data_IF_971355829574
#
_entry.id   IF_971355829574
#
_cell.length_a   1.000
_cell.length_b   1.000
_cell.length_c   1.000
_cell.angle_alpha   90.00
_cell.angle_beta   90.00
_cell.angle_gamma   90.00
#
_symmetry.space_group_name_H-M   'P 1'
#
loop_
_entity.id
_entity.type
_entity.pdbx_description
1 polymer ?
#
# COMPACT_ATOMS: atom_id res chain seq x y z
N UNK A 1 1.01 -11.55 11.22
CA UNK A 1 -0.20 -11.41 11.19
C UNK A 1 -0.86 -10.88 12.31
N UNK A 2 -1.46 -9.60 12.31
CA UNK A 2 -1.66 -8.61 12.91
C UNK A 2 -3.32 -8.50 13.22
N UNK A 3 -4.16 -9.37 12.54
CA UNK A 3 -5.50 -9.55 12.45
C UNK A 3 -6.47 -9.04 14.06
N UNK A 4 -5.51 -9.96 14.91
CA UNK A 4 -6.09 -9.91 16.40
C UNK A 4 -5.84 -8.60 16.87
N UNK A 5 -4.42 -7.58 16.44
CA UNK A 5 -4.34 -6.22 17.18
C UNK A 5 -5.53 -5.51 16.48
N UNK A 6 -6.03 -5.64 15.34
CA UNK A 6 -6.86 -4.86 14.74
C UNK A 6 -8.04 -4.63 15.53
N UNK A 7 -8.59 -6.09 15.52
CA UNK A 7 -9.95 -6.45 15.44
C UNK A 7 -9.80 -5.86 17.00
N UNK A 8 -9.08 -5.79 18.05
CA UNK A 8 -8.79 -5.26 19.62
C UNK A 8 -8.98 -3.45 19.57
N UNK A 9 -8.47 -3.23 18.51
CA UNK A 9 -8.09 -1.74 18.11
C UNK A 9 -9.87 -1.06 17.59
N UNK A 10 -10.29 -1.98 17.08
CA UNK A 10 -11.74 -1.43 16.09
C UNK A 10 -12.90 -1.62 17.59
N UNK A 11 -12.46 -2.52 18.31
CA UNK A 11 -13.58 -2.72 19.96
C UNK A 11 -13.37 -1.49 20.84
N UNK A 12 -12.05 -1.62 21.33
CA UNK A 12 -11.63 -0.20 22.07
C UNK A 12 -12.44 1.04 21.47
N UNK A 13 -11.69 1.43 19.93
CA UNK A 13 -13.17 2.69 19.69
C UNK A 13 -14.63 3.05 19.73
N UNK A 14 -15.30 1.24 19.37
CA UNK A 14 -16.46 1.39 19.51
C UNK A 14 -16.84 1.71 20.59
N UNK A 15 -16.37 1.57 22.00
CA UNK A 15 -16.89 1.91 23.43
C UNK A 15 -16.82 3.24 23.56
N UNK A 16 -15.09 4.10 23.21
CA UNK A 16 -15.10 5.45 22.87
C UNK A 16 -16.57 6.32 22.36
N UNK A 17 -17.09 5.45 20.97
CA UNK A 17 -18.20 5.90 20.03
C UNK A 17 -19.53 6.14 20.75
N UNK A 18 -19.42 4.87 21.97
CA UNK A 18 -20.54 4.46 22.81
C UNK A 18 -20.50 5.87 23.84
N UNK A 19 -19.22 6.58 24.26
CA UNK A 19 -19.63 7.82 25.29
C UNK A 19 -19.53 8.71 23.97
N UNK A 20 -18.96 8.75 23.35
CA UNK A 20 -19.15 10.30 22.29
C UNK A 20 -19.60 10.16 20.84
N UNK A 21 -20.41 9.43 20.60
CA UNK A 21 -21.20 9.49 19.01
C UNK A 21 -20.74 10.30 18.16
N UNK A 22 -20.62 11.64 18.35
CA UNK A 22 -20.17 12.68 17.20
C UNK A 22 -18.53 12.95 17.59
N UNK A 23 -17.82 11.52 17.94
CA UNK A 23 -15.86 12.12 18.03
C UNK A 23 -15.53 11.78 16.41
N UNK A 24 -15.38 12.25 15.84
CA UNK A 24 -14.72 12.36 14.10
C UNK A 24 -13.79 11.38 14.18
N UNK A 25 -12.52 12.13 14.95
CA UNK A 25 -11.37 11.50 15.30
C UNK A 25 -11.49 9.75 15.52
N UNK A 26 -12.24 9.54 16.65
CA UNK A 26 -12.44 8.10 17.11
C UNK A 26 -13.11 7.15 15.65
N UNK A 27 -14.17 7.51 15.33
CA UNK A 27 -14.39 7.03 13.73
C UNK A 27 -13.23 6.72 13.02
N UNK A 28 -13.21 7.80 12.41
CA UNK A 28 -12.14 7.87 11.76
C UNK A 28 -10.71 6.72 12.28
N UNK A 29 -10.25 6.60 13.32
CA UNK A 29 -9.38 5.77 13.92
C UNK A 29 -9.84 4.54 13.87
N UNK A 30 -10.91 4.15 14.18
CA UNK A 30 -11.91 2.51 14.27
C UNK A 30 -12.08 2.01 12.89
N UNK A 31 -12.36 3.11 12.03
CA UNK A 31 -11.82 2.85 10.16
C UNK A 31 -10.68 2.45 9.62
N UNK A 32 -9.72 2.78 10.37
CA UNK A 32 -8.39 2.59 10.12
C UNK A 32 -8.03 1.22 10.46
N UNK A 33 -8.77 0.96 11.99
CA UNK A 33 -8.52 -0.39 12.26
C UNK A 33 -9.07 -1.49 11.51
N UNK A 34 -10.50 -1.57 11.13
CA UNK A 34 -11.62 -1.98 10.08
C UNK A 34 -11.05 -2.47 8.84
N UNK A 35 -9.77 -1.40 8.28
CA UNK A 35 -9.39 -1.71 6.84
C UNK A 35 -8.21 -2.65 7.20
N UNK A 36 -7.24 -2.59 8.57
CA UNK A 36 -6.25 -3.26 8.76
C UNK A 36 -6.46 -4.86 8.81
N UNK A 37 -8.30 -4.93 9.47
CA UNK A 37 -8.51 -6.12 9.76
C UNK A 37 -9.28 -6.89 8.27
N UNK A 38 -9.18 -6.13 7.40
CA UNK A 38 -10.10 -6.27 6.06
C UNK A 38 -11.40 -6.56 5.73
N UNK A 39 -11.92 -5.73 6.69
CA UNK A 39 -13.36 -5.15 7.26
C UNK A 39 -13.86 -4.22 6.65
N UNK A 40 -13.38 -3.78 4.37
CA UNK A 40 -13.71 -2.64 4.27
C UNK A 40 -15.01 -2.07 4.31
N UNK A 41 -15.85 -3.14 4.15
CA UNK A 41 -16.89 -2.83 3.81
C UNK A 41 -18.03 -1.97 5.14
N UNK A 42 -17.36 -2.50 5.84
CA UNK A 42 -17.93 -2.08 7.25
C UNK A 42 -17.50 -0.41 7.53
N UNK A 43 -16.24 -0.41 7.43
CA UNK A 43 -15.28 0.71 7.56
C UNK A 43 -16.05 1.80 6.85
N UNK A 44 -16.65 1.50 5.08
CA UNK A 44 -17.13 2.59 4.56
C UNK A 44 -18.32 3.54 5.03
N UNK A 45 -19.41 2.18 5.50
CA UNK A 45 -20.66 2.30 6.14
C UNK A 45 -20.57 3.38 7.38
N UNK A 46 -19.77 2.84 8.19
CA UNK A 46 -18.97 4.29 9.66
C UNK A 46 -18.96 5.38 9.03
N UNK A 47 -17.90 5.45 8.33
CA UNK A 47 -17.49 7.23 7.51
C UNK A 47 -18.61 7.19 6.73
N UNK A 48 -19.20 7.18 6.17
CA UNK A 48 -20.42 7.44 5.52
C UNK A 48 -21.56 8.18 6.23
N UNK A 49 -21.85 7.57 7.78
CA UNK A 49 -22.94 8.06 8.56
C UNK A 49 -21.57 8.91 9.74
N UNK A 50 -20.34 8.68 9.79
CA UNK A 50 -19.99 9.86 10.57
C UNK A 50 -19.79 11.35 9.79
N UNK A 51 -19.87 11.28 8.27
CA UNK A 51 -19.74 12.28 7.37
C UNK A 51 -21.00 13.13 7.29
N UNK A 52 -22.21 12.70 7.64
CA UNK A 52 -23.77 12.65 8.02
C UNK A 52 -23.79 13.66 9.08
N UNK A 53 -23.42 13.14 10.06
CA UNK A 53 -23.36 13.24 11.20
C UNK A 53 -22.41 14.75 11.48
N UNK A 54 -20.96 14.52 11.29
CA UNK A 54 -20.58 15.80 11.19
C UNK A 54 -20.50 16.85 10.60
N UNK A 55 -20.48 16.64 9.26
CA UNK A 55 -20.17 17.45 7.99
C UNK A 55 -18.69 18.08 8.20
N UNK A 56 -17.62 17.30 8.59
CA UNK A 56 -16.66 17.73 8.67
C UNK A 56 -15.50 17.37 7.36
N UNK A 57 -14.65 18.06 7.27
CA UNK A 57 -13.89 18.15 5.90
C UNK A 57 -13.17 17.03 5.40
N UNK A 58 -12.33 16.80 6.77
CA UNK A 58 -11.70 15.79 6.35
C UNK A 58 -12.24 14.19 6.62
N UNK A 59 -13.78 13.99 6.70
CA UNK A 59 -14.29 12.91 6.57
C UNK A 59 -13.98 12.51 4.60
N UNK A 60 -14.31 13.56 3.95
CA UNK A 60 -14.21 12.94 2.83
C UNK A 60 -13.05 12.76 1.89
N UNK A 61 -12.14 13.63 2.53
CA UNK A 61 -10.34 12.93 2.54
C UNK A 61 -10.02 11.68 2.73
N UNK A 62 -10.71 11.22 3.69
CA UNK A 62 -10.48 9.83 4.13
C UNK A 62 -11.35 8.94 3.21
N UNK A 63 -12.75 9.20 2.85
CA UNK A 63 -13.32 8.23 1.99
C UNK A 63 -12.42 8.53 0.50
N UNK A 64 -11.81 9.45 0.63
CA UNK A 64 -11.03 9.33 -0.83
C UNK A 64 -9.77 8.36 -0.80
N UNK A 65 -9.28 8.87 0.41
CA UNK A 65 -7.79 7.83 0.73
C UNK A 65 -8.44 6.43 0.63
N UNK A 66 -9.76 6.32 1.48
CA UNK A 66 -9.81 4.97 1.57
C UNK A 66 -10.31 3.71 0.02
N UNK A 67 -10.71 4.92 -0.47
CA UNK A 67 -11.06 4.13 -1.98
C UNK A 67 -9.65 4.34 -3.02
N UNK A 68 -8.91 5.39 -2.62
CA UNK A 68 -7.73 4.84 -3.58
C UNK A 68 -6.59 3.62 -2.86
N UNK A 69 -6.84 3.08 -1.74
CA UNK A 69 -6.35 2.12 -1.43
C UNK A 69 -6.91 0.87 -1.30
N UNK A 70 -8.36 0.78 -1.80
CA UNK A 70 -9.26 -0.23 -2.20
C UNK A 70 -8.79 -0.41 -3.35
N UNK A 71 -8.50 0.53 -4.46
CA UNK A 71 -7.66 -0.11 -5.72
C UNK A 71 -6.30 -0.83 -5.51
N UNK A 72 -6.49 -2.21 -5.98
CA UNK A 72 -5.35 -2.87 -6.02
C UNK A 72 -4.27 -1.86 -6.37
N UNK A 73 -2.51 -2.12 -5.39
CA UNK A 73 -2.07 -1.27 -5.65
C UNK A 73 -1.62 -1.86 -7.77
N UNK A 74 -1.43 -0.47 -8.09
CA UNK A 74 -0.81 -0.42 -9.91
C UNK A 74 0.11 -1.28 -9.60
N UNK A 75 -0.20 -2.83 -10.54
CA UNK A 75 0.71 -3.36 -10.51
C UNK A 75 2.17 -2.57 -11.29
N UNK A 76 3.15 -2.55 -10.48
CA UNK A 76 4.25 -1.50 -10.24
C UNK A 76 4.87 -2.24 -12.09
N UNK A 77 4.81 -0.97 -12.85
CA UNK A 77 5.13 -1.30 -14.44
C UNK A 77 5.19 -2.32 -14.47
N UNK A 78 4.51 -3.41 -14.92
CA UNK A 78 4.69 -4.67 -15.83
C UNK A 78 6.01 -4.74 -16.69
N UNK A 79 7.24 -4.85 -15.84
CA UNK A 79 8.62 -5.13 -15.98
C UNK A 79 8.43 -6.67 -16.91
N UNK A 80 8.64 -6.75 -17.90
CA UNK A 80 8.55 -7.99 -18.42
C UNK A 80 10.21 -8.23 -18.54
N UNK A 81 10.02 -9.67 -17.30
CA UNK A 81 10.86 -10.56 -17.46
C UNK A 81 11.68 -11.19 -19.15
N UNK A 82 12.08 -10.49 -19.57
CA UNK A 82 12.58 -10.92 -20.44
C UNK A 82 14.41 -11.37 -20.51
N UNK A 83 14.17 -12.72 -21.20
CA UNK A 83 15.83 -13.57 -21.33
C UNK A 83 16.38 -12.42 -21.75
N UNK A 84 17.95 -12.41 -21.52
CA UNK A 84 18.81 -11.53 -21.92
C UNK A 84 19.12 -12.13 -23.04
N UNK A 85 18.87 -13.14 -23.18
CA UNK A 85 19.82 -13.33 -24.74
C UNK A 85 18.16 -13.15 -26.21
N UNK A 86 17.28 -12.32 -25.59
CA UNK A 86 16.54 -11.85 -26.77
C UNK A 86 16.85 -10.51 -26.94
N UNK A 87 17.96 -9.80 -26.42
CA UNK A 87 18.44 -8.77 -26.61
C UNK A 87 19.59 -8.60 -27.75
N UNK A 88 19.37 -7.13 -29.19
CA UNK A 88 20.07 -7.42 -30.09
C UNK A 88 20.24 -6.03 -29.60
N UNK A 89 21.81 -5.59 -30.54
CA UNK A 89 22.14 -4.25 -29.95
C UNK A 89 21.78 -3.40 -31.35
N UNK A 90 20.89 -2.28 -30.82
CA UNK A 90 20.58 -1.41 -31.51
C UNK A 90 21.36 -0.39 -32.27
N UNK A 91 22.26 0.09 -31.71
CA UNK A 91 23.31 0.86 -32.41
C UNK A 91 24.98 0.67 -31.74
N UNK A 92 25.58 1.34 -32.42
CA UNK A 92 27.25 1.76 -31.60
C UNK A 92 27.13 2.13 -30.13
N UNK A 93 26.00 3.04 -30.04
CA UNK A 93 26.20 3.86 -28.69
C UNK A 93 25.37 2.91 -27.32
N UNK A 94 25.01 1.95 -27.79
CA UNK A 94 23.98 0.62 -26.59
C UNK A 94 25.15 -0.09 -26.04
N UNK A 95 24.90 -0.61 -25.05
CA UNK A 95 26.21 -1.51 -24.28
C UNK A 95 26.22 -2.84 -25.20
N UNK A 96 26.89 -3.97 -24.98
CA UNK A 96 27.02 -5.10 -25.51
C UNK A 96 26.52 -5.88 -24.89
N UNK A 97 25.60 -7.25 -25.86
CA UNK A 97 25.18 -8.01 -25.03
C UNK A 97 25.81 -8.59 -23.89
N UNK A 98 26.64 -8.97 -24.06
CA UNK A 98 27.74 -9.40 -22.86
C UNK A 98 27.96 -8.94 -21.71
N UNK A 99 28.21 -7.17 -21.93
CA UNK A 99 28.49 -6.57 -20.96
C UNK A 99 26.99 -6.43 -20.08
N UNK A 100 25.38 -6.51 -20.78
CA UNK A 100 24.43 -6.78 -20.02
C UNK A 100 24.56 -7.82 -19.27
N UNK A 101 24.31 -9.04 -19.81
CA UNK A 101 24.18 -10.13 -19.12
C UNK A 101 25.24 -10.29 -17.67
N UNK A 102 26.50 -9.52 -17.96
CA UNK A 102 27.48 -9.68 -16.54
C UNK A 102 26.68 -8.58 -15.47
N UNK A 103 26.09 -7.29 -15.90
CA UNK A 103 25.69 -6.57 -15.10
C UNK A 103 24.10 -7.40 -14.37
N UNK A 104 23.51 -7.88 -15.10
CA UNK A 104 22.50 -8.64 -14.45
C UNK A 104 22.73 -9.64 -13.86
N UNK A 105 23.82 -10.23 -13.56
CA UNK A 105 24.66 -11.37 -12.88
C UNK A 105 25.28 -10.27 -12.02
N UNK A 106 26.02 -9.55 -11.80
CA UNK A 106 26.57 -8.86 -10.62
C UNK A 106 25.14 -8.33 -10.00
N UNK A 107 23.92 -7.76 -10.14
CA UNK A 107 22.74 -7.51 -9.65
C UNK A 107 22.24 -8.28 -9.04
N UNK A 108 21.75 -9.96 -9.81
CA UNK A 108 21.87 -11.02 -9.06
C UNK A 108 22.31 -11.45 -7.62
N UNK A 109 23.59 -11.27 -7.83
CA UNK A 109 24.56 -11.66 -6.92
C UNK A 109 24.49 -10.44 -6.13
N UNK A 110 25.14 -9.73 -5.99
CA UNK A 110 24.49 -8.22 -5.05
C UNK A 110 23.52 -8.60 -3.82
N UNK A 111 22.10 -9.21 -4.55
CA UNK A 111 21.01 -9.18 -4.01
C UNK A 111 20.99 -9.97 -2.98
N UNK A 112 21.26 -11.57 -3.58
CA UNK A 112 22.12 -12.73 -2.72
C UNK A 112 22.70 -12.00 -1.77
N UNK A 113 23.83 -11.42 -1.77
CA UNK A 113 24.97 -11.47 -0.28
C UNK A 113 24.81 -9.91 0.01
N UNK A 114 23.81 -8.87 0.04
CA UNK A 114 23.64 -7.86 0.54
C UNK A 114 24.78 -6.88 0.52
N UNK A 115 25.64 -7.27 -0.01
CA UNK A 115 26.90 -6.21 -0.74
C UNK A 115 26.76 -4.98 -0.96
N UNK A 116 27.25 -3.94 -0.70
CA UNK A 116 27.51 -2.47 -1.09
C UNK A 116 28.64 -1.95 -1.33
N UNK A 117 28.80 -2.21 -2.72
CA UNK A 117 30.02 -1.17 -3.36
C UNK A 117 30.27 -0.09 -2.54
N UNK A 118 31.13 0.55 -1.85
CA UNK A 118 31.67 1.85 -1.63
C UNK A 118 32.46 2.24 -2.50
N UNK A 119 31.97 3.41 -3.91
CA UNK A 119 32.84 4.39 -4.76
C UNK A 119 32.86 4.92 -3.71
#
# INVERSE_FOLDING_TARGET
MDMGRYQRVSEMYTRVLAVLPNHWRAQLNKDVALLGANEVKEAKKTLKEAFKMTNRVELPDAIAHMKQMQKKPAKGKDFVVVEPSNFKRGNEETTNREDLANALEIKAFKRLTSLVFAM
#
